data_IF_122160544684
#
_entry.id   IF_122160544684
#
_cell.length_a   1.000
_cell.length_b   1.000
_cell.length_c   1.000
_cell.angle_alpha   90.00
_cell.angle_beta   90.00
_cell.angle_gamma   90.00
#
_symmetry.space_group_name_H-M   'P 1'
#
loop_
_entity.id
_entity.type
_entity.pdbx_description
1 polymer ?
#
# COMPACT_ATOMS: atom_id res chain seq x y z
N UNK A 1 53.56 36.21 9.82
CA UNK A 1 52.86 37.38 11.35
C UNK A 1 52.18 38.53 10.49
N UNK A 2 51.05 38.47 11.38
CA UNK A 2 50.47 39.35 12.28
C UNK A 2 50.94 40.95 11.81
N UNK A 3 49.49 41.86 11.21
CA UNK A 3 48.11 41.43 12.41
C UNK A 3 47.19 42.08 11.29
N UNK A 4 45.70 42.38 11.06
CA UNK A 4 44.90 42.74 11.81
C UNK A 4 44.43 44.28 12.59
N UNK A 5 43.68 44.58 12.60
CA UNK A 5 42.46 44.93 11.64
C UNK A 5 42.65 45.74 9.85
N UNK A 6 40.95 46.02 9.64
CA UNK A 6 40.02 46.69 9.49
C UNK A 6 39.40 46.90 8.25
N UNK A 7 38.06 46.99 8.17
CA UNK A 7 36.79 47.21 8.51
C UNK A 7 35.77 46.57 7.14
N UNK A 8 34.47 46.41 8.12
CA UNK A 8 33.07 46.95 7.38
C UNK A 8 32.95 46.50 6.16
N UNK A 9 31.98 45.74 5.96
CA UNK A 9 30.70 45.73 5.54
C UNK A 9 29.52 44.38 6.05
N UNK A 10 28.34 44.97 6.08
CA UNK A 10 27.05 44.39 6.97
C UNK A 10 26.75 43.41 5.57
N UNK A 11 26.27 42.60 6.36
CA UNK A 11 25.00 41.99 5.85
C UNK A 11 23.92 40.74 6.70
N UNK A 12 22.95 41.57 7.15
CA UNK A 12 21.63 40.97 7.94
C UNK A 12 21.13 39.98 7.30
N UNK A 13 20.85 38.76 7.91
CA UNK A 13 19.75 38.26 7.45
C UNK A 13 19.39 37.32 6.06
N UNK A 14 19.39 36.18 6.14
CA UNK A 14 18.98 35.38 7.37
C UNK A 14 18.99 33.93 7.45
N UNK A 15 18.80 33.58 8.59
CA UNK A 15 19.09 32.10 8.68
C UNK A 15 17.34 31.61 8.40
N UNK A 16 17.34 31.01 6.74
CA UNK A 16 15.87 30.24 6.39
C UNK A 16 16.59 29.23 7.26
N UNK A 17 15.58 29.14 8.58
CA UNK A 17 14.85 28.12 8.64
C UNK A 17 14.17 26.91 7.62
N UNK A 18 14.57 26.11 6.65
CA UNK A 18 13.92 25.43 6.11
C UNK A 18 13.58 24.42 7.70
N UNK A 19 12.11 25.12 8.24
CA UNK A 19 11.68 23.69 8.77
C UNK A 19 10.99 23.10 7.44
N UNK A 20 11.61 21.47 7.88
CA UNK A 20 11.04 20.78 7.21
C UNK A 20 10.11 20.25 7.43
N UNK A 21 9.49 20.74 6.68
CA UNK A 21 7.73 20.75 6.56
C UNK A 21 7.59 18.94 5.78
N UNK A 22 8.09 17.80 6.60
CA UNK A 22 8.08 17.43 6.33
C UNK A 22 7.29 15.86 5.32
N UNK A 23 7.27 15.97 4.25
CA UNK A 23 5.81 16.26 3.04
C UNK A 23 5.72 14.72 3.11
N UNK A 24 4.68 14.59 3.85
CA UNK A 24 3.73 12.84 4.01
C UNK A 24 3.29 12.49 3.00
N UNK A 25 4.51 11.66 2.12
CA UNK A 25 4.64 11.23 0.62
C UNK A 25 3.02 10.69 0.28
N UNK A 26 2.12 11.47 -0.15
CA UNK A 26 0.99 10.72 -0.35
C UNK A 26 1.25 9.95 -1.83
N UNK A 27 0.82 8.97 -1.42
CA UNK A 27 1.79 7.64 -2.62
C UNK A 27 0.49 6.57 -2.91
N UNK A 28 0.43 6.21 -3.58
CA UNK A 28 -0.46 5.45 -4.86
C UNK A 28 -0.79 4.25 -3.90
N UNK A 29 -2.02 3.68 -3.91
CA UNK A 29 -2.88 2.27 -3.64
C UNK A 29 -2.49 1.09 -3.16
N UNK A 30 -1.75 1.13 -5.11
CA UNK A 30 -0.52 0.12 -5.28
C UNK A 30 0.22 0.52 -6.58
N UNK A 31 1.23 -0.10 -7.00
CA UNK A 31 2.37 0.52 -8.01
C UNK A 31 2.41 -0.20 -9.11
N UNK A 32 1.30 -1.20 -9.41
CA UNK A 32 1.17 -1.45 -10.57
C UNK A 32 0.00 -0.89 -11.36
N UNK A 33 -1.19 -0.40 -10.50
CA UNK A 33 -2.35 0.23 -11.16
C UNK A 33 -2.47 1.31 -10.99
N UNK A 34 -1.82 1.62 -9.71
CA UNK A 34 -1.77 3.26 -9.55
C UNK A 34 -3.20 3.58 -8.02
N UNK A 35 -3.14 4.80 -8.68
CA UNK A 35 -4.85 5.01 -8.00
C UNK A 35 -6.16 5.06 -9.17
N UNK A 36 -5.70 4.74 -9.71
CA UNK A 36 -6.71 4.42 -11.13
C UNK A 36 -8.28 4.06 -10.67
N UNK A 37 -7.77 2.75 -9.68
CA UNK A 37 -8.98 2.39 -8.99
C UNK A 37 -10.20 3.57 -8.31
N UNK A 38 -9.28 4.28 -8.01
CA UNK A 38 -10.16 5.37 -7.01
C UNK A 38 -10.92 6.53 -8.24
N UNK A 39 -9.89 6.94 -8.69
CA UNK A 39 -10.67 7.59 -10.12
C UNK A 39 -11.50 7.06 -10.81
N UNK A 40 -11.70 6.01 -11.11
CA UNK A 40 -12.72 5.38 -11.70
C UNK A 40 -13.95 5.06 -10.79
N UNK A 41 -14.03 4.95 -9.67
CA UNK A 41 -15.01 5.06 -8.97
C UNK A 41 -15.87 6.45 -8.34
N UNK A 42 -14.90 7.35 -8.52
CA UNK A 42 -15.27 8.76 -7.33
C UNK A 42 -14.95 9.97 -8.56
N UNK A 43 -14.15 9.64 -10.09
CA UNK A 43 -14.05 10.68 -10.95
C UNK A 43 -12.38 11.63 -10.79
N UNK A 44 -12.14 11.36 -8.97
CA UNK A 44 -10.72 12.41 -8.78
C UNK A 44 -9.97 11.71 -8.47
N UNK A 45 -8.49 12.32 -7.90
CA UNK A 45 -7.38 11.37 -7.00
C UNK A 45 -7.76 11.81 -5.94
N UNK A 46 -7.71 10.53 -5.01
CA UNK A 46 -7.76 10.64 -3.88
C UNK A 46 -6.33 11.41 -3.53
N UNK A 47 -6.37 11.83 -1.71
CA UNK A 47 -5.53 12.90 -1.14
C UNK A 47 -5.44 12.70 -0.08
N UNK A 48 -3.80 13.11 0.90
CA UNK A 48 -3.23 13.07 1.76
C UNK A 48 -4.52 12.65 2.89
N UNK A 49 -5.64 13.54 2.67
CA UNK A 49 -7.17 13.85 3.68
C UNK A 49 -8.06 12.43 3.22
N UNK A 50 -7.85 11.39 2.30
CA UNK A 50 -8.57 10.90 1.56
C UNK A 50 -8.41 9.20 2.66
N UNK A 51 -9.40 8.65 3.32
CA UNK A 51 -9.05 7.82 4.22
C UNK A 51 -8.33 5.96 3.23
N UNK A 52 -7.20 5.79 4.31
CA UNK A 52 -6.74 4.58 3.77
C UNK A 52 -7.45 3.09 3.39
N UNK A 53 -8.73 2.90 4.45
CA UNK A 53 -9.07 1.77 4.48
C UNK A 53 -10.37 1.85 2.78
N UNK A 54 -10.89 3.03 2.80
CA UNK A 54 -11.74 3.58 1.77
C UNK A 54 -10.55 3.31 0.56
N UNK A 55 -9.69 3.89 0.40
CA UNK A 55 -8.64 3.64 -0.51
C UNK A 55 -8.68 1.94 -1.41
N UNK A 56 -8.22 1.51 -0.07
CA UNK A 56 -7.65 -0.14 -0.18
C UNK A 56 -9.42 -0.93 -0.43
N UNK A 57 -9.96 -0.86 0.26
CA UNK A 57 -11.13 -1.30 -0.25
C UNK A 57 -11.99 -1.06 -1.69
N UNK A 58 -12.07 0.18 -2.10
CA UNK A 58 -12.08 0.68 -3.90
C UNK A 58 -11.09 -0.27 -4.64
N UNK A 59 -9.89 -0.11 -4.27
CA UNK A 59 -9.11 -0.92 -5.06
C UNK A 59 -8.95 -2.41 -5.22
N UNK A 60 -9.55 -3.16 -4.06
CA UNK A 60 -9.66 -4.52 -3.94
C UNK A 60 -10.80 -4.42 -4.98
N UNK A 61 -12.00 -4.18 -4.42
CA UNK A 61 -13.02 -4.10 -5.63
C UNK A 61 -12.97 -4.07 -7.45
N UNK A 62 -11.96 -2.62 -6.93
CA UNK A 62 -12.06 -2.62 -8.47
C UNK A 62 -11.47 -3.63 -9.22
N UNK A 63 -10.60 -4.48 -8.15
CA UNK A 63 -9.43 -5.59 -8.76
C UNK A 63 -10.22 -7.15 -8.82
N UNK A 64 -11.48 -7.18 -7.89
CA UNK A 64 -12.16 -8.34 -7.86
C UNK A 64 -13.38 -8.10 -9.37
N UNK A 65 -13.30 -7.08 -9.38
CA UNK A 65 -14.14 -7.00 -11.06
C UNK A 65 -13.33 -7.03 -12.32
N UNK A 66 -12.41 -7.06 -12.26
CA UNK A 66 -11.42 -7.03 -13.34
C UNK A 66 -10.84 -8.56 -13.25
N UNK A 67 -11.28 -9.24 -12.41
CA UNK A 67 -10.47 -10.64 -11.94
C UNK A 67 -12.13 -11.46 -12.63
N UNK A 68 -13.28 -10.85 -12.23
CA UNK A 68 -14.54 -11.71 -12.36
C UNK A 68 -14.77 -11.40 -14.24
N UNK A 69 -13.85 -10.41 -14.70
CA UNK A 69 -14.78 -9.72 -16.14
C UNK A 69 -13.81 -10.53 -17.07
N UNK A 70 -12.35 -11.34 -16.70
CA UNK A 70 -11.67 -11.67 -17.43
C UNK A 70 -11.91 -13.65 -17.77
N UNK A 71 -12.24 -13.61 -19.07
CA UNK A 71 -12.38 -14.87 -19.64
C UNK A 71 -11.28 -15.77 -19.59
N UNK A 72 -11.53 -17.17 -19.27
CA UNK A 72 -10.61 -18.14 -18.62
C UNK A 72 -11.23 -19.15 -18.98
N UNK A 73 -11.78 -19.33 -20.09
CA UNK A 73 -12.31 -20.64 -21.19
C UNK A 73 -11.29 -21.44 -21.51
N UNK A 74 -10.10 -20.92 -21.74
CA UNK A 74 -9.01 -22.06 -21.82
C UNK A 74 -7.72 -22.44 -21.26
N UNK A 75 -8.78 -22.08 -19.42
CA UNK A 75 -8.19 -22.97 -18.75
C UNK A 75 -8.83 -24.35 -17.88
N UNK A 76 -7.94 -25.13 -17.74
CA UNK A 76 -8.62 -26.52 -17.40
C UNK A 76 -9.89 -25.93 -16.05
N UNK A 77 -10.92 -27.13 -16.51
CA UNK A 77 -11.88 -26.81 -15.32
C UNK A 77 -11.46 -26.42 -13.92
N UNK A 78 -10.61 -27.46 -13.53
CA UNK A 78 -9.80 -27.35 -11.81
C UNK A 78 -9.09 -26.38 -11.45
N UNK A 79 -8.77 -25.26 -12.59
CA UNK A 79 -8.19 -24.12 -12.68
C UNK A 79 -8.97 -22.99 -12.64
N UNK A 80 -9.99 -22.70 -13.42
CA UNK A 80 -11.09 -22.06 -13.59
C UNK A 80 -12.15 -22.00 -12.22
N UNK A 81 -12.02 -23.59 -11.23
CA UNK A 81 -12.57 -23.64 -10.17
C UNK A 81 -11.93 -22.89 -8.83
N UNK A 82 -11.18 -23.48 -8.88
CA UNK A 82 -9.62 -22.54 -7.72
C UNK A 82 -9.37 -21.31 -8.10
N UNK A 83 -10.10 -20.64 -9.28
CA UNK A 83 -9.87 -19.23 -9.51
C UNK A 83 -11.06 -18.77 -9.31
N UNK A 84 -11.99 -19.51 -9.45
CA UNK A 84 -13.20 -18.85 -8.55
C UNK A 84 -13.81 -18.70 -7.46
N UNK A 85 -13.38 -19.89 -6.70
CA UNK A 85 -12.51 -20.31 -5.00
C UNK A 85 -11.54 -18.53 -4.45
N UNK A 86 -10.50 -18.51 -4.85
CA UNK A 86 -9.59 -17.81 -4.56
C UNK A 86 -10.22 -15.95 -4.66
N UNK A 87 -11.01 -16.00 -5.90
CA UNK A 87 -11.99 -14.62 -5.64
C UNK A 87 -13.02 -14.28 -5.05
N UNK A 88 -13.53 -15.37 -4.72
CA UNK A 88 -14.42 -15.18 -3.54
C UNK A 88 -13.85 -15.18 -2.26
N UNK A 89 -12.82 -15.93 -1.77
CA UNK A 89 -12.06 -15.54 -0.90
C UNK A 89 -11.38 -14.00 -0.78
N UNK A 90 -11.05 -13.61 -1.84
CA UNK A 90 -10.68 -11.69 -2.11
C UNK A 90 -12.03 -11.24 -1.72
N UNK A 91 -12.92 -11.62 -1.75
CA UNK A 91 -14.65 -10.62 -1.64
C UNK A 91 -14.59 -10.58 -0.29
N UNK A 92 -14.38 -11.95 0.61
CA UNK A 92 -14.84 -11.94 1.64
C UNK A 92 -13.91 -11.20 2.50
N UNK A 93 -12.42 -11.23 2.09
CA UNK A 93 -11.47 -10.02 2.74
C UNK A 93 -11.44 -8.80 2.82
N UNK A 94 -11.97 -8.39 1.15
CA UNK A 94 -12.57 -6.91 1.11
C UNK A 94 -13.53 -6.79 2.08
N UNK A 95 -14.57 -7.28 1.99
CA UNK A 95 -15.54 -7.24 3.14
C UNK A 95 -15.17 -6.94 4.53
N UNK A 96 -14.53 -7.83 5.09
CA UNK A 96 -13.90 -7.77 6.52
C UNK A 96 -13.55 -6.47 6.84
N UNK A 97 -12.56 -5.55 5.90
CA UNK A 97 -12.11 -4.62 6.04
C UNK A 97 -10.42 -4.87 7.16
N UNK A 98 -10.19 -5.68 7.25
CA UNK A 98 -8.87 -5.71 8.38
C UNK A 98 -7.87 -6.16 7.44
N UNK A 99 -7.29 -4.74 6.73
CA UNK A 99 -5.88 -5.00 6.56
C UNK A 99 -4.86 -4.27 7.35
N UNK A 100 -3.79 -4.77 7.18
CA UNK A 100 -2.41 -4.72 8.14
C UNK A 100 -2.06 -3.28 7.78
N UNK A 101 -1.06 -2.92 8.61
CA UNK A 101 -0.68 -1.53 8.98
C UNK A 101 0.76 -1.26 8.94
N UNK A 102 1.41 -0.75 8.36
CA UNK A 102 2.69 -0.71 8.59
C UNK A 102 3.40 0.24 9.45
N UNK A 103 3.89 -0.01 10.49
CA UNK A 103 4.62 0.97 11.28
C UNK A 103 5.96 0.94 11.10
N UNK A 104 6.44 -0.08 10.79
CA UNK A 104 8.01 0.18 10.26
C UNK A 104 8.62 0.91 9.67
N UNK A 105 7.86 1.46 8.62
CA UNK A 105 8.20 2.72 7.54
C UNK A 105 7.46 3.81 7.87
N UNK A 106 7.35 4.89 9.10
CA UNK A 106 5.94 5.82 8.70
C UNK A 106 5.79 7.23 7.78
N UNK A 107 5.09 7.17 6.95
CA UNK A 107 5.24 8.43 6.22
C UNK A 107 5.43 8.20 5.18
N UNK A 108 5.83 6.76 4.61
CA UNK A 108 6.20 6.09 3.42
C UNK A 108 5.11 4.89 3.38
N UNK A 109 4.23 4.39 1.80
CA UNK A 109 3.32 3.52 1.78
C UNK A 109 4.21 2.07 1.18
N UNK A 110 4.97 1.59 2.17
CA UNK A 110 5.30 0.49 2.09
C UNK A 110 4.50 -0.60 2.13
N UNK A 111 4.68 -1.46 1.27
CA UNK A 111 4.03 -3.25 1.55
C UNK A 111 4.18 -3.36 2.65
N UNK A 112 3.27 -4.22 3.10
CA UNK A 112 3.22 -4.71 4.77
C UNK A 112 2.44 -6.11 4.45
N UNK A 113 3.39 -7.74 4.90
CA UNK A 113 2.40 -8.75 4.49
C UNK A 113 1.44 -9.74 5.85
N UNK A 114 2.15 -9.54 6.71
CA UNK A 114 1.65 -9.29 7.98
C UNK A 114 1.89 -8.35 8.97
N UNK A 115 1.19 -7.94 9.67
CA UNK A 115 1.71 -6.71 10.35
C UNK A 115 2.01 -7.03 11.76
N UNK A 116 2.02 -5.79 12.60
CA UNK A 116 2.75 -6.66 14.17
C UNK A 116 1.18 -5.96 15.18
N UNK A 117 0.02 -6.57 14.64
CA UNK A 117 -1.50 -6.85 15.34
C UNK A 117 -1.86 -8.70 14.78
N UNK A 118 -1.23 -8.81 13.61
CA UNK A 118 -1.30 -10.08 13.04
C UNK A 118 -2.10 -10.24 12.28
N UNK A 119 -2.73 -8.76 11.60
CA UNK A 119 -3.48 -8.82 10.53
C UNK A 119 -2.79 -8.55 9.19
N UNK A 120 -3.22 -9.22 7.97
CA UNK A 120 -2.75 -10.24 6.80
C UNK A 120 -3.20 -9.43 5.70
N UNK A 121 -2.72 -9.09 4.82
CA UNK A 121 -2.33 -8.43 3.42
C UNK A 121 -3.36 -9.85 2.50
N UNK A 122 -4.37 -9.24 1.42
CA UNK A 122 -4.95 -9.97 0.45
C UNK A 122 -4.65 -11.04 0.00
N UNK A 123 -2.84 -10.96 -0.30
CA UNK A 123 -2.14 -12.24 -0.81
C UNK A 123 -2.06 -13.00 0.04
N UNK A 124 -1.76 -12.82 1.75
CA UNK A 124 -1.63 -13.82 2.70
C UNK A 124 -2.66 -14.34 2.83
N UNK A 125 -4.00 -13.22 3.29
CA UNK A 125 -4.72 -14.23 3.32
C UNK A 125 -5.54 -15.27 2.48
N UNK A 126 -5.18 -15.09 1.27
CA UNK A 126 -5.58 -16.50 -0.06
C UNK A 126 -4.92 -17.57 0.51
N UNK A 127 -3.50 -17.31 0.40
CA UNK A 127 -2.66 -18.34 1.84
C UNK A 127 -3.04 -19.35 2.33
N UNK A 128 -2.96 -18.11 3.86
CA UNK A 128 -3.67 -18.68 4.42
C UNK A 128 -5.06 -19.45 4.22
N UNK A 129 -6.14 -19.15 4.01
CA UNK A 129 -7.37 -19.89 3.31
C UNK A 129 -6.56 -20.96 2.46
N UNK A 130 -6.05 -20.75 1.18
CA UNK A 130 -5.65 -22.41 1.00
C UNK A 130 -4.81 -22.97 1.35
N UNK A 131 -3.54 -22.86 1.97
CA UNK A 131 -2.25 -23.29 2.27
C UNK A 131 -1.78 -23.65 3.88
N UNK A 132 -2.79 -22.83 4.63
CA UNK A 132 -2.70 -22.62 5.72
C UNK A 132 -1.57 -21.17 6.82
N UNK A 133 -2.08 -20.86 8.00
CA UNK A 133 -1.20 -19.70 8.52
C UNK A 133 -0.04 -19.63 8.58
N UNK A 134 0.14 -21.43 9.31
CA UNK A 134 2.28 -21.69 9.11
C UNK A 134 2.93 -21.54 7.94
N UNK A 135 2.20 -21.48 6.63
CA UNK A 135 2.98 -21.34 5.36
C UNK A 135 2.65 -19.76 4.89
N UNK A 136 1.91 -19.05 5.01
CA UNK A 136 1.73 -17.53 5.20
C UNK A 136 2.60 -16.47 6.28
N UNK A 137 2.80 -17.29 7.37
CA UNK A 137 4.26 -16.79 8.26
C UNK A 137 5.63 -16.89 8.18
N UNK A 138 5.83 -18.45 7.04
CA UNK A 138 7.34 -18.41 6.57
C UNK A 138 6.96 -17.63 5.39
N UNK A 139 6.52 -17.30 4.56
CA UNK A 139 6.33 -16.09 3.45
C UNK A 139 6.22 -14.31 4.19
N UNK A 140 5.86 -14.18 5.33
CA UNK A 140 6.26 -13.05 5.91
C UNK A 140 7.94 -13.07 6.63
N UNK A 141 8.28 -14.11 6.73
CA UNK A 141 9.65 -13.96 6.65
C UNK A 141 10.49 -13.57 6.82
N UNK A 142 10.25 -13.60 4.74
CA UNK A 142 11.15 -13.45 3.93
C UNK A 142 10.71 -12.41 3.44
N UNK A 143 9.36 -12.07 3.12
CA UNK A 143 8.79 -10.90 2.38
C UNK A 143 7.78 -9.91 2.94
N UNK A 144 8.05 -9.75 4.14
CA UNK A 144 7.38 -8.90 4.74
C UNK A 144 6.59 -7.53 4.34
N UNK A 145 8.00 -6.94 4.16
CA UNK A 145 7.76 -5.34 2.99
C UNK A 145 8.06 -5.45 1.69
N UNK A 146 7.67 -6.85 0.86
CA UNK A 146 7.72 -6.72 -0.50
C UNK A 146 6.79 -6.50 -1.55
#
# INVERSE_FOLDING_TARGET
MNKLFTAIFFNFFSILLFADSGVLTFSEVNPVIGDRSFIARFGEKPTSKTDNLLRISTHLEYVESLLKQKDVSYLPESLQKSRAHLIELLHQYRLNMVFPENTAFPGVRVPCFIDNKGKICAVGYLIEKTAGRDIAEKINQIHQYH
#
